data_IF_710385244827
#
_entry.id   IF_710385244827
#
_cell.length_a   1.000
_cell.length_b   1.000
_cell.length_c   1.000
_cell.angle_alpha   90.00
_cell.angle_beta   90.00
_cell.angle_gamma   90.00
#
_symmetry.space_group_name_H-M   'P 1'
#
loop_
_entity.id
_entity.type
_entity.pdbx_description
1 polymer ?
#
# COMPACT_ATOMS: atom_id res chain seq x y z
N UNK A 1 -19.59 -6.96 23.65
CA UNK A 1 -18.14 -7.17 22.14
C UNK A 1 -18.45 -8.36 22.05
N UNK A 2 -19.13 -8.52 21.21
CA UNK A 2 -19.05 -10.16 20.27
C UNK A 2 -17.71 -10.34 20.11
N UNK A 3 -17.10 -11.65 20.36
CA UNK A 3 -16.11 -12.09 20.28
C UNK A 3 -16.08 -12.93 18.46
N UNK A 4 -15.14 -11.62 17.80
CA UNK A 4 -14.74 -12.22 16.51
C UNK A 4 -13.78 -13.30 16.82
N UNK A 5 -13.71 -14.10 17.37
CA UNK A 5 -12.87 -15.18 16.97
C UNK A 5 -13.29 -16.04 15.54
N UNK A 6 -12.11 -15.90 14.83
CA UNK A 6 -12.24 -16.66 13.35
C UNK A 6 -12.33 -18.08 14.03
N UNK A 7 -13.67 -18.74 13.41
CA UNK A 7 -13.93 -20.07 13.61
C UNK A 7 -12.50 -20.77 12.26
N UNK A 8 -11.65 -21.37 12.43
CA UNK A 8 -11.37 -22.29 11.48
C UNK A 8 -11.93 -23.29 10.76
N UNK A 9 -11.85 -23.40 9.55
CA UNK A 9 -12.67 -24.68 9.16
C UNK A 9 -12.39 -25.78 9.56
N UNK A 10 -13.02 -26.52 10.51
CA UNK A 10 -12.42 -28.04 10.71
C UNK A 10 -12.00 -28.88 9.92
N UNK A 11 -11.70 -28.68 8.44
CA UNK A 11 -11.03 -29.34 7.47
C UNK A 11 -10.46 -28.45 6.77
N UNK A 12 -8.93 -28.08 6.50
CA UNK A 12 -7.72 -27.40 5.89
C UNK A 12 -8.21 -27.80 4.78
N UNK A 13 -8.58 -26.45 3.65
CA UNK A 13 -9.65 -26.41 2.48
C UNK A 13 -8.17 -26.56 1.14
N UNK A 14 -6.86 -26.63 1.76
CA UNK A 14 -5.71 -26.58 0.87
C UNK A 14 -5.34 -28.13 0.37
N UNK A 15 -5.00 -28.39 -0.65
CA UNK A 15 -4.24 -29.48 -1.01
C UNK A 15 -3.39 -30.39 -0.74
N UNK A 16 -3.30 -31.33 -0.29
CA UNK A 16 -1.93 -32.41 0.46
C UNK A 16 -0.67 -31.74 -0.25
N UNK A 17 -0.54 -31.73 -1.62
CA UNK A 17 0.19 -30.96 -2.09
C UNK A 17 1.00 -30.10 -2.44
N UNK A 18 -0.17 -28.89 -1.37
CA UNK A 18 0.31 -27.85 -1.49
C UNK A 18 1.49 -28.06 0.57
N UNK A 19 0.04 -28.31 1.31
CA UNK A 19 0.89 -28.29 2.70
C UNK A 19 1.73 -28.89 3.00
N UNK A 20 2.20 -30.40 2.31
CA UNK A 20 3.31 -31.51 2.98
C UNK A 20 3.27 -32.00 1.27
N UNK A 21 3.97 -31.64 0.27
CA UNK A 21 4.48 -31.94 -1.07
C UNK A 21 5.30 -33.29 -0.80
N UNK A 22 5.53 -34.41 -1.99
CA UNK A 22 6.57 -35.16 -1.97
C UNK A 22 7.89 -34.40 -2.36
N UNK A 23 8.77 -35.62 -1.99
CA UNK A 23 10.29 -35.20 -1.60
C UNK A 23 10.77 -34.78 -3.10
N UNK A 24 10.23 -35.14 -4.30
CA UNK A 24 11.00 -34.36 -5.28
C UNK A 24 10.16 -33.46 -5.55
N UNK A 25 8.84 -32.83 -5.55
CA UNK A 25 8.39 -31.36 -5.37
C UNK A 25 9.11 -30.65 -4.47
N UNK A 26 9.14 -30.82 -3.17
CA UNK A 26 10.10 -30.17 -2.44
C UNK A 26 11.53 -29.65 -2.82
N UNK A 27 12.00 -30.88 -3.97
CA UNK A 27 13.53 -30.11 -4.23
C UNK A 27 13.16 -29.74 -5.67
N UNK A 28 12.44 -29.59 -5.98
CA UNK A 28 12.01 -28.82 -7.25
C UNK A 28 11.53 -27.22 -7.00
N UNK A 29 11.03 -27.21 -5.69
CA UNK A 29 10.34 -26.24 -5.29
C UNK A 29 11.61 -25.40 -4.33
N UNK A 30 12.24 -25.85 -3.55
CA UNK A 30 13.71 -25.44 -3.11
C UNK A 30 14.47 -24.91 -3.82
N UNK A 31 14.56 -25.46 -5.38
CA UNK A 31 15.70 -24.99 -6.24
C UNK A 31 15.09 -23.46 -7.18
N UNK A 32 13.43 -23.18 -7.24
CA UNK A 32 12.79 -22.39 -7.14
C UNK A 32 12.61 -21.17 -5.95
N UNK A 33 12.29 -21.58 -5.06
CA UNK A 33 12.47 -20.75 -3.30
C UNK A 33 13.67 -19.66 -4.03
N UNK A 34 15.19 -20.81 -4.03
CA UNK A 34 16.38 -20.44 -3.87
C UNK A 34 17.12 -19.21 -4.68
N UNK A 35 16.37 -19.12 -6.05
CA UNK A 35 15.85 -18.08 -6.74
C UNK A 35 16.09 -16.99 -5.80
N UNK A 36 14.70 -16.34 -5.68
CA UNK A 36 13.78 -15.83 -4.49
C UNK A 36 14.63 -15.13 -3.38
N UNK A 37 15.19 -16.30 -2.73
CA UNK A 37 15.39 -15.97 -1.12
C UNK A 37 16.77 -15.93 -1.27
N UNK A 38 17.62 -16.25 -2.20
CA UNK A 38 19.36 -16.27 -2.34
C UNK A 38 19.85 -14.89 -2.10
N UNK A 39 20.34 -14.15 -0.95
CA UNK A 39 20.93 -12.94 -0.74
C UNK A 39 21.74 -12.19 -1.91
N UNK A 40 23.04 -13.15 -2.98
CA UNK A 40 23.73 -12.63 -3.63
C UNK A 40 23.02 -12.45 -4.72
N UNK A 41 22.16 -13.62 -5.11
CA UNK A 41 20.97 -13.19 -6.67
C UNK A 41 20.14 -11.98 -6.29
N UNK A 42 19.64 -11.44 -5.31
CA UNK A 42 19.13 -10.34 -4.92
C UNK A 42 20.02 -9.15 -5.09
N UNK A 43 21.23 -9.48 -4.41
CA UNK A 43 22.31 -8.06 -4.78
C UNK A 43 22.29 -8.16 -5.96
N UNK A 44 22.63 -8.62 -6.58
CA UNK A 44 23.01 -9.04 -8.59
C UNK A 44 22.08 -8.38 -9.52
N UNK A 45 20.35 -9.13 -9.30
CA UNK A 45 19.58 -8.02 -9.78
C UNK A 45 19.48 -6.54 -9.12
N UNK A 46 19.39 -6.17 -7.89
CA UNK A 46 19.91 -4.78 -7.77
C UNK A 46 20.91 -4.16 -8.19
N UNK A 47 22.01 -4.56 -8.66
CA UNK A 47 22.95 -4.13 -8.99
C UNK A 47 23.30 -3.93 -10.61
N UNK A 48 22.46 -4.74 -11.12
CA UNK A 48 22.04 -4.76 -12.72
C UNK A 48 20.07 -3.98 -12.84
N UNK A 49 19.75 -3.78 -12.01
CA UNK A 49 18.84 -2.43 -11.78
C UNK A 49 19.51 -1.18 -12.25
N UNK A 50 20.44 -0.60 -10.73
CA UNK A 50 21.26 0.12 -10.91
C UNK A 50 22.20 0.38 -12.17
N UNK A 51 22.88 -0.32 -12.40
CA UNK A 51 23.24 -0.50 -13.66
C UNK A 51 22.57 0.34 -15.10
N UNK A 52 21.35 -0.22 -14.68
CA UNK A 52 20.72 0.15 -16.15
C UNK A 52 20.07 1.38 -16.13
N UNK A 53 19.72 2.07 -14.80
CA UNK A 53 19.27 3.29 -14.10
C UNK A 53 20.17 4.13 -14.38
N UNK A 54 21.60 4.15 -13.89
CA UNK A 54 23.09 5.10 -14.04
C UNK A 54 23.18 5.26 -15.48
N UNK A 55 23.13 4.46 -16.06
CA UNK A 55 23.40 4.07 -18.07
C UNK A 55 22.35 5.17 -18.76
N UNK A 56 21.40 4.57 -17.84
CA UNK A 56 19.53 5.94 -18.66
C UNK A 56 19.78 7.39 -17.82
N UNK A 57 20.28 7.59 -17.39
CA UNK A 57 20.93 8.76 -16.37
C UNK A 57 19.63 9.18 -16.03
N UNK A 58 18.98 8.41 -15.26
CA UNK A 58 17.23 8.17 -14.69
C UNK A 58 17.45 8.56 -13.34
N UNK A 59 16.59 9.34 -12.82
CA UNK A 59 16.31 9.55 -11.47
C UNK A 59 16.12 7.94 -10.06
N UNK A 60 16.09 8.24 -9.26
CA UNK A 60 15.46 6.93 -8.11
C UNK A 60 13.81 6.89 -8.09
N UNK A 61 13.13 6.11 -9.13
CA UNK A 61 11.72 6.69 -9.28
C UNK A 61 11.61 5.50 -8.69
N UNK A 62 10.50 5.72 -7.33
CA UNK A 62 9.85 5.03 -6.32
C UNK A 62 8.25 5.74 -6.72
N UNK A 63 7.53 4.32 -6.70
CA UNK A 63 6.68 4.01 -7.21
C UNK A 63 5.41 4.15 -5.53
N UNK A 64 4.88 4.94 -4.98
CA UNK A 64 4.27 4.53 -4.24
C UNK A 64 2.43 4.65 -4.56
N UNK A 65 1.88 3.59 -4.21
CA UNK A 65 0.19 3.26 -3.87
C UNK A 65 -0.45 3.61 -2.80
N UNK A 66 -1.22 4.43 -2.67
CA UNK A 66 -2.27 5.12 -1.68
C UNK A 66 -3.46 4.27 -1.92
N UNK A 67 -3.88 3.76 -0.79
CA UNK A 67 -5.56 3.70 -0.63
C UNK A 67 -5.90 4.71 0.41
N UNK A 68 -7.31 5.56 0.25
CA UNK A 68 -7.66 6.34 0.95
C UNK A 68 -8.39 6.01 2.40
N UNK A 69 -9.13 4.91 2.02
CA UNK A 69 -9.77 3.94 3.14
C UNK A 69 -8.59 2.74 3.83
N UNK A 70 -7.93 3.25 3.93
CA UNK A 70 -6.50 2.18 4.45
C UNK A 70 -5.87 2.54 5.53
N UNK A 71 -6.00 2.41 6.96
CA UNK A 71 -5.14 3.31 8.14
C UNK A 71 -3.66 3.20 7.99
N UNK A 72 -2.93 2.26 6.99
CA UNK A 72 -1.59 2.18 6.97
C UNK A 72 -1.20 3.07 6.05
N UNK A 73 -2.02 3.79 5.23
CA UNK A 73 -1.74 4.12 4.01
C UNK A 73 -1.94 6.02 4.31
N UNK A 74 -2.60 5.97 5.68
CA UNK A 74 -2.23 7.59 6.51
C UNK A 74 -1.24 7.50 6.86
N UNK A 75 -1.06 6.44 7.68
CA UNK A 75 0.46 6.30 8.39
C UNK A 75 1.45 6.45 7.33
N UNK A 76 1.86 6.08 6.45
CA UNK A 76 2.56 6.17 5.37
C UNK A 76 2.82 7.78 5.03
N UNK A 77 0.99 8.15 4.39
CA UNK A 77 0.63 9.47 4.37
C UNK A 77 2.25 10.76 5.22
N UNK A 78 2.22 10.03 6.24
CA UNK A 78 2.81 10.93 7.21
C UNK A 78 4.38 10.93 7.24
N UNK A 79 5.21 10.01 6.21
CA UNK A 79 6.26 9.69 6.33
C UNK A 79 6.40 10.50 5.03
N UNK A 80 5.92 10.31 3.85
CA UNK A 80 6.10 10.36 2.49
C UNK A 80 6.78 11.92 2.16
N UNK A 81 6.51 12.82 2.26
CA UNK A 81 7.59 13.89 1.96
C UNK A 81 9.18 14.50 2.38
N UNK A 82 8.62 13.45 3.80
CA UNK A 82 10.05 13.50 4.88
C UNK A 82 11.14 12.42 3.77
N UNK A 83 10.43 11.25 3.62
CA UNK A 83 10.87 10.09 2.84
C UNK A 83 11.73 10.46 1.61
N UNK A 84 10.92 11.33 0.45
CA UNK A 84 11.24 12.08 -0.68
C UNK A 84 12.19 13.22 -0.42
N UNK A 85 12.15 13.57 0.92
CA UNK A 85 13.48 15.19 1.25
C UNK A 85 14.75 14.50 1.64
N UNK A 86 14.73 13.13 2.30
CA UNK A 86 16.11 12.62 2.97
C UNK A 86 16.73 11.80 1.99
N UNK A 87 16.00 11.28 1.06
CA UNK A 87 16.91 10.42 -0.43
C UNK A 87 16.56 10.98 -1.62
N UNK A 88 17.83 10.95 -2.44
CA UNK A 88 17.70 11.55 -3.62
C UNK A 88 16.88 10.65 -4.55
N UNK A 89 15.59 10.83 -4.58
CA UNK A 89 14.42 10.03 -5.19
C UNK A 89 12.96 10.86 -5.64
N UNK A 90 12.50 10.10 -6.48
CA UNK A 90 11.09 10.94 -7.27
C UNK A 90 10.09 9.52 -6.60
N UNK A 91 9.22 10.54 -5.99
CA UNK A 91 7.83 9.76 -5.79
C UNK A 91 7.03 9.88 -6.69
N UNK A 92 6.24 8.51 -7.28
CA UNK A 92 5.55 8.74 -8.33
C UNK A 92 4.02 8.09 -7.27
N UNK A 93 3.24 8.88 -7.01
CA UNK A 93 2.09 8.58 -6.29
C UNK A 93 1.04 8.03 -7.10
N UNK A 94 0.33 6.90 -6.70
CA UNK A 94 -0.89 5.93 -7.21
C UNK A 94 -2.37 6.04 -6.57
N UNK A 95 -3.48 6.48 -7.09
CA UNK A 95 -4.10 6.35 -5.72
C UNK A 95 -5.01 5.03 -6.50
N UNK A 96 -5.00 4.25 -5.15
CA UNK A 96 -6.32 2.86 -5.69
C UNK A 96 -7.31 2.11 -4.75
N UNK A 97 -7.90 1.69 -5.13
CA UNK A 97 -9.26 1.08 -4.17
C UNK A 97 -9.06 -0.19 -3.72
N UNK A 98 -9.60 -0.87 -2.64
CA UNK A 98 -9.54 -1.85 -2.03
C UNK A 98 -9.67 -3.08 -3.10
N UNK A 99 -8.96 -3.63 -3.75
CA UNK A 99 -9.42 -4.48 -4.70
C UNK A 99 -10.07 -5.92 -4.35
N UNK A 100 -10.68 -6.17 -3.10
CA UNK A 100 -11.36 -7.34 -2.39
C UNK A 100 -10.62 -8.59 -3.06
N UNK A 101 -11.49 -9.15 -2.94
CA UNK A 101 -11.91 -11.10 -3.44
C UNK A 101 -10.73 -11.43 -2.69
N UNK A 102 -10.51 -12.92 -3.96
CA UNK A 102 -9.42 -13.69 -3.09
C UNK A 102 -8.33 -13.48 -2.64
N UNK A 103 -7.72 -12.41 -2.43
CA UNK A 103 -6.30 -11.86 -2.35
C UNK A 103 -6.56 -10.84 -0.51
N UNK A 104 -8.04 -10.55 -0.44
CA UNK A 104 -8.63 -9.78 0.35
C UNK A 104 -9.79 -10.19 1.20
N UNK A 105 -9.96 -11.20 1.14
CA UNK A 105 -11.32 -11.99 1.78
C UNK A 105 -11.77 -11.10 3.29
N UNK A 106 -13.07 -11.51 3.30
CA UNK A 106 -13.47 -10.73 4.83
C UNK A 106 -13.00 -8.85 5.19
N UNK A 107 -13.10 -8.21 3.96
CA UNK A 107 -12.66 -6.95 4.25
C UNK A 107 -13.00 -6.11 5.48
N UNK A 108 -14.67 -6.03 6.31
CA UNK A 108 -15.35 -5.72 7.22
C UNK A 108 -14.10 -6.08 8.61
N UNK A 109 -13.84 -7.50 8.43
CA UNK A 109 -12.96 -7.83 9.41
C UNK A 109 -11.44 -7.41 9.41
N UNK A 110 -10.96 -7.81 7.86
CA UNK A 110 -9.67 -7.01 8.09
C UNK A 110 -9.80 -5.14 8.20
N UNK A 111 -10.58 -4.64 7.93
CA UNK A 111 -10.93 -3.16 8.25
C UNK A 111 -10.44 -2.61 10.23
N UNK A 112 -11.27 -3.90 11.10
CA UNK A 112 -11.13 -3.79 11.94
C UNK A 112 -9.73 -4.00 12.46
N UNK A 113 -9.10 -5.35 12.00
CA UNK A 113 -7.42 -5.79 12.32
C UNK A 113 -6.59 -4.63 12.17
N UNK A 114 -6.95 -3.82 10.89
CA UNK A 114 -6.02 -3.17 10.08
C UNK A 114 -6.10 -1.79 11.04
N UNK A 115 -7.39 -1.47 11.52
CA UNK A 115 -7.58 -0.01 12.38
C UNK A 115 -6.86 -0.70 13.83
N UNK A 116 -7.20 -1.42 14.63
CA UNK A 116 -6.00 -1.80 15.86
C UNK A 116 -4.76 -2.11 15.58
N UNK A 117 -4.52 -2.49 14.72
CA UNK A 117 -2.89 -2.86 14.38
C UNK A 117 -2.61 -1.30 13.96
N UNK A 118 -2.58 -0.91 12.93
CA UNK A 118 -2.43 0.42 13.04
C UNK A 118 -2.18 1.69 14.39
N UNK A 119 -3.64 1.75 15.01
CA UNK A 119 -3.30 1.98 16.13
C UNK A 119 -2.05 1.71 17.17
N UNK A 120 -2.26 0.42 17.08
CA UNK A 120 -0.67 -0.22 17.69
C UNK A 120 0.49 0.33 17.74
N UNK A 121 0.62 0.16 16.32
CA UNK A 121 2.29 0.55 15.57
C UNK A 121 2.39 2.07 15.69
N UNK A 122 1.36 3.32 15.47
CA UNK A 122 1.51 4.06 15.21
C UNK A 122 2.49 5.09 16.49
N UNK A 123 2.42 5.19 17.46
CA UNK A 123 3.18 5.54 18.36
C UNK A 123 4.63 5.44 18.52
N UNK A 124 4.85 4.01 18.22
CA UNK A 124 6.26 3.91 17.83
C UNK A 124 7.30 4.03 16.69
N UNK A 125 6.22 4.87 16.46
CA UNK A 125 7.23 5.41 14.93
C UNK A 125 6.95 6.93 15.10
N UNK A 126 6.38 7.93 15.94
CA UNK A 126 6.02 8.95 16.50
C UNK A 126 4.84 9.65 14.94
N UNK A 127 4.14 8.58 15.44
CA UNK A 127 2.58 8.80 14.29
C UNK A 127 1.79 8.61 14.74
N UNK A 128 1.01 9.88 14.33
CA UNK A 128 -0.56 9.98 14.69
C UNK A 128 -1.81 9.66 13.68
N UNK A 129 -3.23 8.82 14.83
CA UNK A 129 -3.93 8.70 13.93
C UNK A 129 -5.04 9.47 14.60
N UNK A 130 -5.95 9.69 14.64
CA UNK A 130 -7.24 10.43 14.86
C UNK A 130 -7.77 9.72 16.43
N UNK A 131 -8.43 10.48 17.62
CA UNK A 131 -8.25 9.69 18.79
C UNK A 131 -9.69 8.84 18.14
N UNK A 132 -11.06 8.93 17.87
CA UNK A 132 -11.64 8.76 17.56
C UNK A 132 -11.46 8.07 15.79
N UNK A 133 -10.52 7.39 15.76
CA UNK A 133 -10.47 6.57 14.23
C UNK A 133 -11.63 5.83 13.97
N UNK A 134 -12.20 5.96 12.52
CA UNK A 134 -13.42 5.38 11.74
C UNK A 134 -12.96 3.87 11.83
N UNK A 135 -13.89 3.63 11.65
CA UNK A 135 -13.30 1.89 10.95
C UNK A 135 -13.00 1.87 9.22
N UNK A 136 -13.54 3.06 8.49
CA UNK A 136 -13.36 3.44 7.40
C UNK A 136 -13.88 4.80 6.95
N UNK A 137 -13.21 5.93 6.97
CA UNK A 137 -13.79 7.28 6.57
C UNK A 137 -14.84 7.32 5.48
N UNK A 138 -16.03 8.42 5.85
CA UNK A 138 -16.81 8.61 5.20
C UNK A 138 -16.59 8.47 3.51
N UNK A 139 -17.55 7.72 3.20
CA UNK A 139 -17.07 7.46 1.21
C UNK A 139 -17.80 8.98 0.61
N UNK A 140 -18.29 9.93 0.81
CA UNK A 140 -18.32 11.29 -0.17
C UNK A 140 -16.77 11.92 -0.06
N UNK A 141 -16.50 11.70 1.37
CA UNK A 141 -14.94 12.79 1.81
C UNK A 141 -14.16 11.85 0.83
N UNK A 142 -13.97 10.88 0.57
CA UNK A 142 -13.00 10.11 0.09
C UNK A 142 -13.05 10.70 -1.70
N UNK A 143 -14.44 10.14 -2.01
CA UNK A 143 -14.82 10.89 -3.38
C UNK A 143 -13.77 12.39 -3.38
N UNK A 144 -14.10 13.47 -2.49
CA UNK A 144 -13.69 14.59 -2.06
C UNK A 144 -11.86 14.52 -2.12
N UNK A 145 -11.71 13.45 -1.95
CA UNK A 145 -9.84 13.59 -1.14
C UNK A 145 -9.67 12.64 -3.00
N UNK A 146 -10.35 11.55 -3.33
CA UNK A 146 -9.44 11.50 -4.65
C UNK A 146 -9.52 12.23 -5.91
N UNK A 147 -10.67 13.29 -5.95
CA UNK A 147 -10.59 14.17 -6.60
C UNK A 147 -9.61 15.05 -6.49
N UNK A 148 -9.48 15.81 -5.35
CA UNK A 148 -8.62 16.87 -4.97
C UNK A 148 -7.41 16.46 -5.50
N UNK A 149 -6.69 14.74 -5.23
CA UNK A 149 -5.35 14.42 -4.83
C UNK A 149 -5.37 14.12 -6.75
N UNK A 150 -6.40 13.42 -7.74
CA UNK A 150 -5.87 13.16 -8.68
C UNK A 150 -5.69 14.91 -9.60
N UNK A 151 -6.29 15.98 -9.03
CA UNK A 151 -5.89 17.18 -9.66
C UNK A 151 -4.58 17.92 -9.71
N UNK A 152 -3.94 17.06 -8.72
CA UNK A 152 -2.12 17.61 -8.83
C UNK A 152 -1.22 17.21 -9.65
N UNK A 153 0.16 17.48 -9.29
CA UNK A 153 0.72 16.50 -10.03
C UNK A 153 1.35 15.98 -9.08
N UNK A 154 2.79 14.84 -9.72
CA UNK A 154 3.13 14.15 -8.03
C UNK A 154 3.64 14.59 -7.19
N UNK A 155 4.50 16.00 -7.58
CA UNK A 155 5.26 16.95 -6.21
C UNK A 155 4.10 17.13 -5.37
N UNK A 156 3.50 17.98 -5.83
CA UNK A 156 1.90 18.32 -5.16
C UNK A 156 1.66 17.52 -4.39
N UNK A 157 1.11 15.99 -5.07
CA UNK A 157 0.77 14.76 -4.35
C UNK A 157 1.52 14.94 -2.89
N UNK A 158 2.74 14.39 -2.88
CA UNK A 158 3.45 14.02 -2.08
C UNK A 158 3.85 14.95 -1.01
N UNK A 159 3.51 16.79 -1.35
CA UNK A 159 3.17 17.36 0.04
C UNK A 159 2.18 17.93 0.35
N UNK A 160 0.38 17.45 -0.28
CA UNK A 160 -0.47 17.46 -0.03
C UNK A 160 -0.67 16.23 0.63
N UNK A 161 -0.40 15.10 0.71
CA UNK A 161 -1.12 13.97 1.14
C UNK A 161 -1.22 13.94 2.75
N UNK A 162 -0.06 14.36 3.29
CA UNK A 162 -0.49 14.24 4.97
C UNK A 162 -1.67 15.21 5.44
N UNK A 163 -2.12 15.81 4.42
CA UNK A 163 -3.21 16.98 5.30
C UNK A 163 -4.13 16.89 4.88
N UNK A 164 -4.41 15.96 3.32
CA UNK A 164 -5.27 15.31 2.97
C UNK A 164 -6.23 14.02 3.45
N UNK A 165 -5.23 13.19 3.64
CA UNK A 165 -5.49 12.24 5.01
C UNK A 165 -5.74 12.17 6.08
N UNK A 166 -5.23 13.01 6.76
CA UNK A 166 -5.51 13.86 8.19
C UNK A 166 -6.85 14.29 8.38
N UNK A 167 -7.37 15.24 7.22
CA UNK A 167 -8.57 15.85 7.38
C UNK A 167 -9.67 14.52 6.60
N UNK A 168 -9.37 13.67 5.80
CA UNK A 168 -10.09 12.80 5.86
C UNK A 168 -10.46 12.21 7.13
N UNK A 169 -9.51 11.59 7.53
CA UNK A 169 -9.50 10.63 8.56
C UNK A 169 -10.14 11.19 10.06
N UNK A 170 -10.13 12.46 9.96
CA UNK A 170 -10.76 13.38 11.31
C UNK A 170 -12.21 13.95 10.54
N UNK A 171 -12.65 13.20 9.59
CA UNK A 171 -14.13 13.80 9.13
C UNK A 171 -14.33 15.81 9.03
N UNK A 172 -13.28 16.27 8.07
CA UNK A 172 -13.05 17.15 8.29
C UNK A 172 -13.29 17.97 6.67
N UNK A 173 -14.72 18.12 6.68
CA UNK A 173 -15.05 18.80 5.85
C UNK A 173 -14.95 19.76 4.94
N UNK A 174 -14.49 20.56 6.07
CA UNK A 174 -14.28 22.42 5.64
C UNK A 174 -12.76 22.21 4.93
N UNK A 175 -12.07 21.28 5.24
CA UNK A 175 -10.81 21.15 4.18
C UNK A 175 -10.75 21.01 2.83
N UNK A 176 -11.51 20.21 2.70
CA UNK A 176 -12.58 19.73 1.22
C UNK A 176 -12.95 21.49 0.26
N UNK A 177 -13.40 22.32 1.10
CA UNK A 177 -14.48 23.31 0.76
C UNK A 177 -13.55 24.21 -0.42
N UNK A 178 -13.68 24.45 -2.20
CA UNK A 178 -12.86 25.29 -2.42
C UNK A 178 -11.45 24.37 -3.04
N UNK A 179 -11.76 23.04 -2.96
CA UNK A 179 -10.27 22.54 -3.68
C UNK A 179 -10.64 22.32 -5.05
N UNK A 180 -9.91 21.90 -6.25
CA UNK A 180 -9.88 21.99 -7.29
C UNK A 180 -10.32 20.38 -7.31
N UNK A 181 -10.79 20.32 -8.31
CA UNK A 181 -11.64 18.45 -8.62
C UNK A 181 -11.20 18.03 -9.85
N UNK A 182 -10.34 17.16 -9.98
CA UNK A 182 -10.06 16.21 -10.92
C UNK A 182 -10.89 14.93 -10.64
N UNK A 183 -10.58 13.82 -12.18
CA UNK A 183 -11.36 12.61 -12.10
C UNK A 183 -10.44 11.58 -11.04
N UNK A 184 -10.72 11.84 -9.54
CA UNK A 184 -10.28 10.85 -8.93
C UNK A 184 -10.94 9.47 -8.93
N UNK A 185 -12.14 9.00 -9.50
CA UNK A 185 -12.60 7.81 -9.94
C UNK A 185 -11.95 6.91 -11.11
N UNK A 186 -11.28 7.87 -11.95
CA UNK A 186 -10.51 7.29 -13.41
C UNK A 186 -8.63 7.20 -12.78
N UNK A 187 -8.83 8.16 -11.85
CA UNK A 187 -7.45 7.51 -11.14
C UNK A 187 -7.36 6.57 -10.32
N UNK A 188 -8.39 6.25 -9.45
CA UNK A 188 -7.95 5.53 -9.19
C UNK A 188 -8.35 3.95 -9.77
N UNK A 189 -8.83 3.93 -10.76
CA UNK A 189 -8.99 2.75 -11.43
C UNK A 189 -8.25 2.57 -12.22
N UNK A 190 -7.17 3.90 -12.31
CA UNK A 190 -5.61 3.88 -13.47
C UNK A 190 -4.56 3.05 -12.88
N UNK A 191 -4.96 3.47 -11.07
CA UNK A 191 -3.86 3.17 -10.20
C UNK A 191 -3.72 1.66 -10.10
N UNK A 192 -5.40 1.20 -9.74
CA UNK A 192 -5.60 -0.28 -8.92
C UNK A 192 -5.10 -1.06 -10.14
N UNK A 193 -5.59 -0.65 -11.28
CA UNK A 193 -4.39 -1.71 -12.84
C UNK A 193 -3.05 -1.82 -12.96
N UNK A 194 -2.79 -0.66 -12.59
CA UNK A 194 -1.24 -0.43 -12.37
C UNK A 194 -0.53 -1.66 -11.60
N UNK A 195 -1.73 -1.42 -10.34
CA UNK A 195 -0.95 -2.23 -9.06
C UNK A 195 -1.43 -4.08 -9.25
N UNK A 196 -2.47 -3.83 -9.84
CA UNK A 196 -2.92 -5.50 -10.89
C UNK A 196 -1.90 -5.81 -11.40
N UNK A 197 -1.20 -5.30 -12.57
CA UNK A 197 -0.41 -5.61 -13.73
C UNK A 197 0.93 -6.33 -13.09
N UNK A 198 1.24 -6.11 -11.64
CA UNK A 198 2.17 -6.18 -11.00
C UNK A 198 1.69 -7.00 -10.16
N UNK A 199 1.08 -8.21 -9.97
CA UNK A 199 0.23 -9.14 -9.17
C UNK A 199 0.63 -8.26 -7.34
N UNK A 200 -0.01 -7.46 -7.48
CA UNK A 200 0.03 -6.89 -6.16
C UNK A 200 -1.43 -6.24 -5.71
N UNK A 201 -1.81 -5.82 -4.62
CA UNK A 201 -3.12 -5.70 -3.95
C UNK A 201 -3.45 -5.18 -2.91
N UNK A 202 -1.99 -4.40 -2.24
CA UNK A 202 -2.48 -3.86 -0.88
C UNK A 202 -2.28 -2.12 -0.80
N UNK A 203 -2.64 -1.33 -0.66
CA UNK A 203 -2.35 -0.19 0.08
C UNK A 203 -1.00 -0.12 0.53
N UNK A 204 -0.42 1.20 0.59
CA UNK A 204 0.41 1.65 1.75
C UNK A 204 1.55 1.27 1.27
N UNK A 205 1.54 0.58 -0.28
CA UNK A 205 3.20 -0.19 -0.64
C UNK A 205 3.96 0.57 -1.61
N UNK A 206 5.34 0.53 -1.55
CA UNK A 206 6.17 0.76 -2.62
C UNK A 206 6.59 0.12 -3.35
N UNK A 207 6.83 0.58 -4.52
CA UNK A 207 7.85 -0.17 -5.42
C UNK A 207 9.01 0.36 -6.14
N UNK A 208 9.98 -0.48 -6.07
CA UNK A 208 11.69 -0.02 -6.40
C UNK A 208 12.10 -0.92 -6.87
N UNK A 209 13.15 -0.88 -8.09
CA UNK A 209 13.90 -1.74 -8.18
C UNK A 209 13.53 -2.86 -8.72
N UNK A 210 12.19 -3.29 -8.75
CA UNK A 210 11.36 -4.43 -9.12
C UNK A 210 11.37 -5.37 -7.68
N UNK A 211 11.28 -4.62 -6.79
CA UNK A 211 10.73 -5.42 -5.25
C UNK A 211 9.80 -4.85 -4.49
N UNK A 212 8.78 -4.95 -3.36
CA UNK A 212 7.90 -4.69 -3.11
C UNK A 212 8.48 -4.35 -1.81
N UNK A 213 8.01 -3.19 -1.04
CA UNK A 213 8.31 -2.75 0.45
C UNK A 213 7.04 -2.21 0.72
N UNK A 214 6.75 -3.37 2.03
CA UNK A 214 4.88 -2.57 2.97
C UNK A 214 4.96 -1.85 4.03
N UNK A 215 4.10 -0.97 3.91
CA UNK A 215 4.19 0.04 5.55
C UNK A 215 4.75 1.03 5.26
N UNK A 216 5.29 1.84 6.66
CA UNK A 216 5.70 2.48 7.16
C UNK A 216 7.25 1.80 7.60
#
# INVERSE_FOLDING_TARGET
>A
MSEIAPVEPHKNPNAKLIVDPPPFVRWVLRRKCEKATNPDKRAARRAAFEGKRKKAGAPHMVEYFHQLDDPYSHLAAQVLAKFAAQYDIVIKPYLIQATGGRHQPRLQELAVWARRDAQSVAPYYGLSLPQELPQVPDSALQAKASDYLASLSDAEFVAQIEAVSTALWNNDTVFFEGKCAGDGAAACAAGSAHLQASNHYSGATFHYGGEWYWGV
#
